data_IF_220261760458
#
_entry.id   IF_220261760458
#
_cell.length_a   1.000
_cell.length_b   1.000
_cell.length_c   1.000
_cell.angle_alpha   90.00
_cell.angle_beta   90.00
_cell.angle_gamma   90.00
#
_symmetry.space_group_name_H-M   'P 1'
#
loop_
_entity.id
_entity.type
_entity.pdbx_description
1 polymer ?
#
# COMPACT_ATOMS: atom_id res chain seq x y z
N UNK A 1 -9.59 23.26 -16.73
CA UNK A 1 -8.30 22.19 -17.00
C UNK A 1 -8.37 21.28 -16.20
N UNK A 2 -9.07 19.93 -16.90
CA UNK A 2 -9.07 18.58 -16.06
C UNK A 2 -7.29 18.38 -16.28
N UNK A 3 -7.37 17.79 -15.37
CA UNK A 3 -5.70 17.03 -14.92
C UNK A 3 -6.05 15.67 -15.05
N UNK A 4 -5.62 15.36 -16.07
CA UNK A 4 -5.50 13.79 -16.45
C UNK A 4 -4.40 13.04 -15.48
N UNK A 5 -5.11 12.67 -14.58
CA UNK A 5 -4.01 12.18 -13.35
C UNK A 5 -3.83 10.51 -13.65
N UNK A 6 -4.18 9.82 -14.97
CA UNK A 6 -3.80 8.52 -15.89
C UNK A 6 -2.72 8.36 -15.66
N UNK A 7 -2.25 7.70 -14.89
CA UNK A 7 -0.81 6.85 -14.59
C UNK A 7 -0.47 5.92 -15.76
N UNK A 8 0.45 6.01 -17.05
CA UNK A 8 0.64 4.97 -17.99
C UNK A 8 0.24 3.89 -18.05
N UNK A 9 0.19 3.17 -16.92
CA UNK A 9 -0.13 1.88 -16.70
C UNK A 9 -1.53 1.39 -15.99
N UNK A 10 -2.13 2.27 -15.47
CA UNK A 10 -3.34 2.10 -14.49
C UNK A 10 -4.06 1.24 -14.95
N UNK A 11 -4.23 0.43 -13.84
CA UNK A 11 -5.68 -0.91 -14.21
C UNK A 11 -6.85 -0.32 -13.91
N UNK A 12 -7.56 -0.12 -14.57
CA UNK A 12 -8.83 0.05 -13.57
C UNK A 12 -9.41 -1.16 -13.22
N UNK A 13 -9.20 -1.83 -13.17
CA UNK A 13 -9.75 -2.94 -11.73
C UNK A 13 -8.59 -3.17 -10.71
N UNK A 14 -7.64 -2.51 -10.47
CA UNK A 14 -7.38 -2.56 -9.57
C UNK A 14 -8.17 -2.00 -8.05
N UNK A 15 -8.25 -2.78 -7.35
CA UNK A 15 -8.80 -2.60 -5.72
C UNK A 15 -7.66 -3.32 -4.87
N UNK A 16 -8.21 -2.25 -3.54
CA UNK A 16 -7.09 -2.36 -2.57
C UNK A 16 -8.18 -2.49 -1.49
N UNK A 17 -7.77 -2.58 -0.13
CA UNK A 17 -7.86 -2.07 1.39
C UNK A 17 -7.13 -1.39 1.81
N UNK A 18 -5.92 -1.13 1.52
CA UNK A 18 -4.97 -0.35 2.12
C UNK A 18 -5.27 0.97 1.94
N UNK A 19 -4.90 1.62 2.86
CA UNK A 19 -5.34 3.23 2.44
C UNK A 19 -3.44 3.86 2.71
N UNK A 20 -3.54 4.84 2.21
CA UNK A 20 -2.53 5.58 2.08
C UNK A 20 -2.77 6.68 3.50
N UNK A 21 -1.90 6.96 4.56
CA UNK A 21 -1.91 7.49 5.36
C UNK A 21 -2.24 8.96 5.12
N UNK A 22 -2.81 9.79 5.91
CA UNK A 22 -3.15 11.61 5.62
C UNK A 22 -1.70 12.24 4.89
N UNK A 23 -2.00 13.08 4.13
CA UNK A 23 -0.30 13.66 3.54
C UNK A 23 -1.14 15.26 2.83
N UNK A 24 -0.28 15.61 2.54
CA UNK A 24 -0.44 17.31 2.31
C UNK A 24 0.27 16.65 0.16
N UNK A 25 0.27 15.89 0.05
CA UNK A 25 1.14 15.50 -1.08
C UNK A 25 0.25 15.36 -2.18
N UNK A 26 0.37 15.84 -3.91
CA UNK A 26 -0.77 15.87 -4.67
C UNK A 26 -0.18 14.62 -5.72
N UNK A 27 -0.97 13.45 -5.70
CA UNK A 27 -0.19 12.51 -6.36
C UNK A 27 -2.08 11.17 -6.62
N UNK A 28 -1.85 10.65 -7.92
CA UNK A 28 -2.95 9.61 -7.59
C UNK A 28 -3.14 8.59 -6.68
N UNK A 29 -3.67 8.29 -5.54
CA UNK A 29 -3.27 7.26 -4.32
C UNK A 29 -3.53 6.14 -4.98
N UNK A 30 -4.47 5.84 -5.36
CA UNK A 30 -4.57 4.97 -6.00
C UNK A 30 -3.75 4.36 -7.02
N UNK A 31 -2.98 4.78 -8.35
CA UNK A 31 -2.25 4.52 -8.95
C UNK A 31 -0.83 3.97 -8.37
N UNK A 32 -0.87 5.08 -7.39
CA UNK A 32 0.97 5.25 -6.80
C UNK A 32 0.74 3.74 -5.73
N UNK A 33 -0.18 3.00 -5.17
CA UNK A 33 -0.29 1.60 -4.72
C UNK A 33 -0.45 0.73 -5.36
N UNK A 34 -1.36 0.98 -6.68
CA UNK A 34 -0.76 0.35 -7.58
C UNK A 34 0.48 -0.63 -8.30
N UNK A 35 1.49 0.60 -8.46
CA UNK A 35 2.41 0.77 -8.58
C UNK A 35 3.75 0.03 -7.10
N UNK A 36 3.77 0.87 -6.39
CA UNK A 36 3.83 -0.88 -4.99
C UNK A 36 3.66 -1.83 -4.94
N UNK A 37 2.72 -2.20 -5.75
CA UNK A 37 1.40 -3.42 -5.92
C UNK A 37 2.69 -4.60 -7.01
N UNK A 38 2.56 -3.76 -7.96
CA UNK A 38 3.22 -4.38 -9.14
C UNK A 38 4.87 -4.53 -8.98
N UNK A 39 5.58 -4.06 -8.06
CA UNK A 39 7.09 -3.78 -8.32
C UNK A 39 7.39 -4.92 -7.43
N UNK A 40 8.55 -5.48 -8.23
CA UNK A 40 9.65 -6.64 -8.20
C UNK A 40 10.66 -6.36 -7.01
N UNK A 41 11.03 -5.38 -7.50
CA UNK A 41 12.30 -4.63 -6.84
C UNK A 41 12.00 -4.60 -4.79
N UNK A 42 10.61 -4.51 -4.51
CA UNK A 42 10.37 -4.58 -3.19
C UNK A 42 9.70 -5.65 -2.62
N UNK A 43 9.93 -6.04 -1.67
CA UNK A 43 9.50 -6.74 -0.51
C UNK A 43 8.47 -6.53 0.16
N UNK A 44 7.61 -7.53 0.56
CA UNK A 44 6.06 -7.00 1.29
C UNK A 44 6.31 -5.66 2.37
N UNK A 45 7.48 -6.20 2.92
CA UNK A 45 7.89 -5.39 4.05
C UNK A 45 8.42 -3.74 3.83
N UNK A 46 9.23 -3.55 2.37
CA UNK A 46 9.20 -2.72 1.76
C UNK A 46 8.55 -1.58 1.13
N UNK A 47 7.86 -2.60 0.92
CA UNK A 47 5.87 -1.96 0.20
C UNK A 47 5.12 -1.14 1.50
N UNK A 48 5.02 -1.95 2.48
CA UNK A 48 4.58 -1.56 3.94
C UNK A 48 5.19 -0.26 4.10
N UNK A 49 6.33 -0.04 4.15
CA UNK A 49 7.71 0.88 4.76
C UNK A 49 7.19 1.99 4.11
N UNK A 50 7.52 2.17 2.44
CA UNK A 50 7.34 3.31 1.51
C UNK A 50 5.93 3.56 1.87
N UNK A 51 4.80 2.68 2.17
CA UNK A 51 3.08 3.49 2.12
C UNK A 51 3.08 4.27 3.38
N UNK A 52 3.74 3.70 4.98
CA UNK A 52 4.16 4.61 6.16
C UNK A 52 4.27 5.59 6.19
N UNK A 53 5.91 5.48 5.15
CA UNK A 53 6.82 6.73 5.09
C UNK A 53 6.40 8.04 4.42
N UNK A 54 5.02 7.84 3.36
CA UNK A 54 4.50 9.01 2.51
C UNK A 54 4.58 9.87 3.05
N UNK A 55 3.67 10.30 4.68
CA UNK A 55 3.61 11.72 5.11
C UNK A 55 4.67 12.31 5.35
N UNK A 56 5.91 11.73 5.58
CA UNK A 56 7.27 12.05 6.06
C UNK A 56 8.42 12.65 4.20
N UNK A 57 7.70 11.74 3.45
CA UNK A 57 8.11 12.42 2.01
C UNK A 57 7.53 14.02 1.11
N UNK A 58 8.61 14.18 0.32
CA UNK A 58 8.65 15.48 -0.63
C UNK A 58 7.80 15.03 -1.16
N UNK A 59 7.10 16.49 -1.87
CA UNK A 59 6.39 15.86 -3.53
C UNK A 59 7.54 15.20 -4.63
N UNK A 60 8.74 15.93 -4.68
CA UNK A 60 10.00 15.07 -5.51
C UNK A 60 10.36 14.20 -5.13
N UNK A 61 10.01 13.64 -4.07
CA UNK A 61 10.46 12.38 -3.57
C UNK A 61 9.37 11.21 -4.06
N UNK A 62 8.32 11.42 -3.73
CA UNK A 62 6.63 11.03 -4.76
C UNK A 62 6.98 10.69 -5.74
N UNK A 63 6.95 11.91 -6.85
CA UNK A 63 7.42 12.16 -8.21
C UNK A 63 8.35 11.25 -9.08
N UNK A 64 9.37 10.94 -7.81
CA UNK A 64 10.64 10.17 -8.34
C UNK A 64 10.45 8.62 -8.21
N UNK A 65 9.88 8.28 -6.95
CA UNK A 65 9.07 7.12 -6.61
C UNK A 65 8.13 6.86 -7.62
N UNK A 66 7.58 7.67 -8.91
CA UNK A 66 6.27 7.51 -9.55
C UNK A 66 7.18 7.17 -10.55
N UNK A 67 8.15 7.68 -11.37
CA UNK A 67 8.87 7.69 -12.22
C UNK A 67 9.65 6.25 -11.95
N UNK A 68 10.43 5.97 -11.29
CA UNK A 68 10.96 4.57 -10.76
C UNK A 68 10.21 3.58 -11.03
N UNK A 69 9.10 3.41 -10.59
CA UNK A 69 8.43 2.28 -10.67
C UNK A 69 7.99 2.19 -12.22
N UNK A 70 7.29 3.59 -13.13
CA UNK A 70 6.62 3.26 -14.02
C UNK A 70 8.15 2.61 -14.92
N UNK A 71 9.05 3.33 -14.93
CA UNK A 71 10.52 2.38 -15.31
C UNK A 71 10.93 1.11 -15.17
N UNK A 72 10.52 0.29 -14.44
CA UNK A 72 10.53 -0.91 -13.43
C UNK A 72 9.47 -1.54 -14.49
N UNK A 73 7.94 -1.24 -14.16
CA UNK A 73 7.29 -2.07 -15.24
C UNK A 73 7.49 -1.47 -16.98
N UNK A 74 7.55 -0.40 -17.78
CA UNK A 74 8.68 -0.48 -18.94
C UNK A 74 9.57 -1.55 -19.27
N UNK A 75 10.90 -1.60 -18.48
CA UNK A 75 11.77 -2.88 -18.73
C UNK A 75 10.88 -4.23 -18.52
N UNK A 76 10.25 -4.18 -17.80
CA UNK A 76 9.75 -5.80 -17.29
C UNK A 76 8.88 -6.04 -18.66
N UNK A 77 8.15 -4.93 -19.01
CA UNK A 77 6.99 -5.28 -20.55
C UNK A 77 7.65 -5.38 -21.74
N UNK A 78 8.83 -4.92 -21.83
CA UNK A 78 9.92 -5.43 -22.67
C UNK A 78 10.78 -6.57 -22.78
N UNK A 79 10.30 -7.17 -20.95
CA UNK A 79 11.39 -8.04 -20.72
C UNK A 79 10.26 -9.57 -21.29
N UNK A 80 8.74 -9.14 -20.99
CA UNK A 80 7.86 -9.81 -21.25
C UNK A 80 7.66 -10.45 -22.69
N UNK A 81 7.76 -9.38 -23.95
CA UNK A 81 7.81 -10.09 -24.97
C UNK A 81 8.76 -11.14 -25.64
N UNK A 82 9.67 -11.69 -24.26
CA UNK A 82 10.65 -12.78 -24.69
C UNK A 82 10.50 -14.18 -23.45
N UNK A 83 9.50 -13.35 -22.82
CA UNK A 83 9.52 -14.23 -21.30
C UNK A 83 8.55 -14.46 -20.89
N UNK A 84 7.10 -14.65 -21.38
CA UNK A 84 6.05 -14.26 -20.83
C UNK A 84 5.79 -15.56 -19.66
N UNK A 85 6.14 -16.23 -19.80
CA UNK A 85 5.71 -17.34 -19.01
C UNK A 85 6.62 -17.27 -17.33
N UNK A 86 7.19 -16.77 -17.57
CA UNK A 86 8.22 -16.47 -15.75
C UNK A 86 7.87 -15.20 -15.64
N UNK A 87 7.41 -14.32 -16.23
CA UNK A 87 6.79 -12.68 -16.09
C UNK A 87 5.79 -13.30 -15.29
N UNK A 88 4.84 -13.58 -15.81
CA UNK A 88 3.10 -14.10 -15.55
C UNK A 88 3.78 -14.65 -13.79
N UNK A 89 4.39 -15.66 -13.90
CA UNK A 89 4.72 -16.29 -12.51
C UNK A 89 5.23 -15.06 -11.62
N UNK A 90 5.67 -14.12 -11.87
CA UNK A 90 6.84 -12.91 -11.17
C UNK A 90 5.43 -11.78 -10.56
N UNK A 91 4.36 -11.83 -11.91
CA UNK A 91 3.33 -10.77 -11.64
C UNK A 91 2.12 -11.26 -10.54
N UNK A 92 2.07 -12.60 -10.54
CA UNK A 92 0.89 -13.79 -9.46
C UNK A 92 1.67 -13.46 -8.26
N UNK A 93 3.17 -13.53 -8.43
CA UNK A 93 3.66 -13.43 -6.93
C UNK A 93 3.46 -12.19 -6.00
N UNK A 94 3.85 -10.90 -7.37
CA UNK A 94 3.17 -9.53 -6.75
C UNK A 94 2.15 -9.31 -5.85
N UNK A 95 1.06 -10.05 -6.77
CA UNK A 95 -0.29 -9.96 -6.64
C UNK A 95 -0.66 -10.67 -4.98
N UNK A 96 0.03 -11.98 -5.06
CA UNK A 96 0.24 -12.63 -3.70
C UNK A 96 0.54 -11.74 -2.39
N UNK A 97 1.64 -11.23 -2.92
CA UNK A 97 2.85 -10.43 -1.34
C UNK A 97 1.84 -9.47 -1.35
N UNK A 98 1.04 -8.71 -2.22
CA UNK A 98 -0.33 -7.76 -1.57
C UNK A 98 -1.02 -8.08 -1.03
N UNK A 99 -1.55 -9.18 -1.45
CA UNK A 99 -3.11 -9.54 -1.03
C UNK A 99 -2.51 -10.19 0.94
N UNK A 100 -1.20 -10.76 1.00
CA UNK A 100 -0.66 -10.84 2.39
C UNK A 100 -0.59 -10.00 3.37
N UNK A 101 -0.30 -8.45 2.00
CA UNK A 101 -0.12 -7.25 3.19
C UNK A 101 -1.19 -6.70 3.64
N UNK A 102 -2.43 -6.95 2.54
CA UNK A 102 -3.73 -6.50 3.34
C UNK A 102 -4.14 -7.21 4.28
N UNK A 103 -3.84 -8.73 4.10
CA UNK A 103 -4.62 -9.59 5.35
C UNK A 103 -3.48 -8.87 6.72
N UNK A 104 -2.58 -8.92 6.53
CA UNK A 104 -1.95 -8.60 7.68
C UNK A 104 -2.62 -7.01 8.29
N UNK A 105 -2.82 -6.02 7.30
CA UNK A 105 -3.07 -4.80 7.82
C UNK A 105 -4.59 -4.95 8.64
N UNK A 106 -5.43 -5.68 7.85
CA UNK A 106 -6.48 -6.18 8.71
C UNK A 106 -6.67 -6.39 10.39
N UNK A 107 -5.36 -7.47 9.90
CA UNK A 107 -5.76 -8.51 11.33
C UNK A 107 -5.03 -7.78 12.51
N UNK A 108 -3.63 -6.64 12.30
CA UNK A 108 -3.36 -6.03 12.80
C UNK A 108 -4.75 -4.65 13.65
N UNK A 109 -5.00 -4.29 12.64
CA UNK A 109 -6.38 -3.13 13.07
C UNK A 109 -7.21 -3.77 13.72
N UNK A 110 -7.67 -5.25 13.27
CA UNK A 110 -9.05 -5.94 14.51
C UNK A 110 -7.80 -5.76 15.84
N UNK A 111 -6.54 -6.36 16.03
CA UNK A 111 -5.96 -6.77 17.25
C UNK A 111 -5.85 -5.51 18.10
N UNK A 112 -5.50 -4.04 17.34
CA UNK A 112 -5.56 -2.75 17.94
C UNK A 112 -6.87 -2.37 18.39
N UNK A 113 -8.34 -2.23 17.74
CA UNK A 113 -9.40 -2.21 18.48
C UNK A 113 -9.88 -3.40 19.64
N UNK A 114 -9.70 -4.31 19.33
CA UNK A 114 -9.68 -5.51 20.30
C UNK A 114 -9.15 -5.18 21.67
N UNK A 115 -8.07 -4.91 21.54
CA UNK A 115 -7.08 -3.87 22.63
C UNK A 115 -7.29 -3.10 23.11
N UNK A 116 -8.28 -1.86 22.48
CA UNK A 116 -8.76 -0.56 22.79
C UNK A 116 -9.59 -0.71 23.58
N UNK A 117 -10.59 -1.36 23.57
CA UNK A 117 -11.87 -2.04 23.88
C UNK A 117 -11.33 -2.73 25.65
N UNK A 118 -10.86 -3.75 25.45
CA UNK A 118 -10.35 -4.33 26.67
C UNK A 118 -9.70 -3.11 27.63
N UNK A 119 -8.74 -2.33 27.00
CA UNK A 119 -8.80 -1.30 28.19
C UNK A 119 -9.85 -0.10 28.61
N UNK A 120 -10.63 0.33 27.63
CA UNK A 120 -11.89 1.09 28.67
C UNK A 120 -12.58 0.33 28.91
N UNK A 121 -12.78 -1.05 28.72
CA UNK A 121 -13.42 -1.72 29.87
C UNK A 121 -12.78 -2.01 31.53
N UNK A 122 -11.82 -2.13 31.46
CA UNK A 122 -10.83 -2.41 32.25
C UNK A 122 -11.00 -0.98 33.38
N UNK A 123 -10.78 0.28 32.40
CA UNK A 123 -11.08 1.52 33.07
C UNK A 123 -12.36 1.76 33.72
N UNK A 124 -13.62 1.69 33.10
CA UNK A 124 -14.76 1.58 33.65
C UNK A 124 -15.14 1.28 34.99
N UNK A 125 -14.60 -0.33 34.63
CA UNK A 125 -14.30 -1.33 35.71
C UNK A 125 -13.83 -0.38 36.87
N UNK A 126 -12.56 -0.47 37.09
CA UNK A 126 -11.48 0.13 37.84
C UNK A 126 -12.77 1.53 38.58
N UNK A 127 -13.17 2.63 37.57
CA UNK A 127 -13.60 3.54 37.86
C UNK A 127 -14.92 3.78 39.11
N UNK A 128 -15.53 1.97 38.34
CA UNK A 128 -16.87 2.19 39.74
C UNK A 128 -16.57 1.14 40.91
N UNK A 129 -15.15 0.71 40.87
CA UNK A 129 -15.48 0.37 42.52
C UNK A 129 -14.51 1.28 43.15
N UNK A 130 -14.07 2.48 42.98
CA UNK A 130 -13.58 3.74 43.37
C UNK A 130 -14.05 4.88 44.04
N UNK A 131 -15.71 4.23 43.62
CA UNK A 131 -16.62 5.54 43.95
C UNK A 131 -17.70 4.81 44.78
N UNK A 132 -17.49 3.19 45.34
CA UNK A 132 -18.07 2.66 46.49
C UNK A 132 -17.27 2.47 47.41
#
# INVERSE_FOLDING_TARGET
>A
MTTDQGGKYQDPKFITVIKVPAHSLRFNEMYFLQLIAGSLSLTIEEKRKIIESIPKLSQKQIDELIKIFEEEIEKFNELAEKHDEQIQKLRDQCKTDWQALEVKQRTTKKQEEDQKKAEEIRAKLFSDQKAA
#
